data_IF_572008153102
#
_entry.id   IF_572008153102
#
_cell.length_a   1.000
_cell.length_b   1.000
_cell.length_c   1.000
_cell.angle_alpha   90.00
_cell.angle_beta   90.00
_cell.angle_gamma   90.00
#
_symmetry.space_group_name_H-M   'P 1'
#
loop_
_entity.id
_entity.type
_entity.pdbx_description
1 polymer ?
2 water ?
#
# COMPACT_ATOMS: atom_id res chain seq x y z
N UNK A 24 18.05 2.90 -2.65
CA UNK A 24 17.62 4.12 -1.91
C UNK A 24 18.44 5.32 -2.36
N UNK A 25 17.76 6.33 -2.90
CA UNK A 25 18.45 7.52 -3.38
C UNK A 25 18.21 8.73 -2.48
N UNK A 26 19.21 9.60 -2.39
CA UNK A 26 19.14 10.81 -1.58
C UNK A 26 18.01 11.73 -2.03
N UNK A 27 17.49 12.54 -1.11
CA UNK A 27 16.43 13.49 -1.43
C UNK A 27 16.85 14.47 -2.52
N UNK A 28 18.07 15.00 -2.42
CA UNK A 28 18.60 15.96 -3.40
C UNK A 28 18.66 15.36 -4.80
N UNK A 29 18.98 14.06 -4.87
CA UNK A 29 18.98 13.31 -6.12
C UNK A 29 17.57 13.17 -6.67
N UNK A 30 16.64 12.76 -5.81
CA UNK A 30 15.23 12.62 -6.18
C UNK A 30 14.63 13.94 -6.67
N UNK A 31 14.96 15.03 -5.97
CA UNK A 31 14.49 16.37 -6.33
C UNK A 31 14.98 16.85 -7.69
N UNK A 32 16.08 16.27 -8.16
CA UNK A 32 16.75 16.70 -9.39
C UNK A 32 16.45 15.84 -10.62
N UNK A 33 15.74 14.73 -10.40
CA UNK A 33 15.42 13.77 -11.46
C UNK A 33 14.43 14.31 -12.49
N UNK A 34 14.51 13.81 -13.72
CA UNK A 34 13.49 14.10 -14.73
C UNK A 34 12.15 13.55 -14.27
N UNK A 35 11.06 14.14 -14.78
CA UNK A 35 9.70 13.71 -14.43
C UNK A 35 9.54 12.20 -14.55
N UNK A 36 10.08 11.63 -15.63
CA UNK A 36 9.93 10.21 -15.93
C UNK A 36 10.73 9.33 -14.98
N UNK A 37 11.99 9.70 -14.74
CA UNK A 37 12.84 8.95 -13.82
C UNK A 37 12.27 8.97 -12.40
N UNK A 38 11.74 10.13 -11.99
CA UNK A 38 11.11 10.28 -10.68
C UNK A 38 9.84 9.45 -10.60
N UNK A 39 9.00 9.54 -11.63
CA UNK A 39 7.77 8.76 -11.72
C UNK A 39 8.05 7.26 -11.67
N UNK A 40 9.07 6.82 -12.41
CA UNK A 40 9.45 5.41 -12.47
C UNK A 40 9.93 4.88 -11.13
N UNK A 41 10.63 5.73 -10.39
CA UNK A 41 11.14 5.43 -9.05
C UNK A 41 9.99 5.19 -8.06
N UNK A 42 8.93 5.97 -8.21
CA UNK A 42 7.77 5.90 -7.31
C UNK A 42 6.78 4.80 -7.69
N UNK A 43 6.81 4.36 -8.95
CA UNK A 43 5.82 3.41 -9.47
C UNK A 43 5.62 2.13 -8.63
N UNK A 44 6.72 1.52 -8.13
CA UNK A 44 6.56 0.29 -7.34
C UNK A 44 5.90 0.49 -5.96
N UNK A 45 5.79 1.74 -5.50
CA UNK A 45 5.17 2.04 -4.21
C UNK A 45 3.69 1.66 -4.17
N UNK A 46 3.00 1.92 -5.28
CA UNK A 46 1.57 1.60 -5.43
C UNK A 46 1.18 1.74 -6.91
N UNK A 47 0.29 0.87 -7.38
CA UNK A 47 -0.17 0.92 -8.78
C UNK A 47 -1.25 1.99 -8.96
N UNK A 48 -0.90 3.23 -8.64
CA UNK A 48 -1.80 4.36 -8.80
C UNK A 48 -1.01 5.54 -9.36
N UNK A 49 -0.94 5.65 -10.70
CA UNK A 49 -0.11 6.64 -11.40
C UNK A 49 -0.35 8.09 -10.96
N UNK A 50 -1.58 8.42 -10.60
CA UNK A 50 -1.95 9.78 -10.19
C UNK A 50 -1.28 10.23 -8.89
N UNK A 51 -1.06 9.28 -7.99
CA UNK A 51 -0.41 9.55 -6.71
C UNK A 51 1.05 9.96 -6.93
N UNK A 52 1.78 9.14 -7.68
CA UNK A 52 3.18 9.41 -8.01
C UNK A 52 3.35 10.70 -8.80
N UNK A 53 2.44 10.92 -9.74
CA UNK A 53 2.39 12.13 -10.56
C UNK A 53 2.32 13.38 -9.68
N UNK A 54 1.45 13.33 -8.68
CA UNK A 54 1.29 14.43 -7.73
C UNK A 54 2.60 14.73 -7.00
N UNK A 55 3.27 13.69 -6.50
CA UNK A 55 4.54 13.85 -5.78
C UNK A 55 5.66 14.42 -6.65
N UNK A 56 5.75 13.93 -7.88
CA UNK A 56 6.79 14.37 -8.82
C UNK A 56 6.65 15.87 -9.11
N UNK A 57 5.41 16.31 -9.32
CA UNK A 57 5.11 17.70 -9.67
C UNK A 57 5.29 18.70 -8.51
N UNK A 58 5.51 18.18 -7.30
CA UNK A 58 5.68 19.03 -6.13
C UNK A 58 7.13 19.15 -5.66
N UNK A 59 8.05 18.64 -6.47
CA UNK A 59 9.48 18.78 -6.25
C UNK A 59 9.92 20.21 -6.60
N UNK A 60 10.96 20.74 -5.92
CA UNK A 60 11.78 20.09 -4.89
C UNK A 60 11.15 20.12 -3.50
N UNK A 61 11.22 18.99 -2.80
CA UNK A 61 10.74 18.91 -1.44
C UNK A 61 11.77 19.48 -0.48
N UNK A 62 11.28 20.20 0.53
CA UNK A 62 12.12 20.88 1.52
C UNK A 62 12.93 19.89 2.35
N UNK A 63 12.32 18.73 2.61
CA UNK A 63 12.93 17.67 3.39
C UNK A 63 12.21 16.36 3.08
N UNK A 64 12.81 15.25 3.51
CA UNK A 64 12.15 13.95 3.45
C UNK A 64 10.87 13.96 4.29
N UNK A 65 10.94 14.62 5.45
CA UNK A 65 9.77 14.84 6.31
C UNK A 65 8.60 15.46 5.54
N UNK A 66 8.90 16.51 4.76
CA UNK A 66 7.89 17.20 3.95
C UNK A 66 7.38 16.34 2.79
N UNK A 67 8.26 15.52 2.22
CA UNK A 67 7.88 14.58 1.18
C UNK A 67 6.90 13.53 1.71
N UNK A 68 7.22 12.95 2.87
CA UNK A 68 6.39 11.90 3.48
C UNK A 68 5.02 12.43 3.89
N UNK A 69 4.99 13.64 4.43
CA UNK A 69 3.73 14.29 4.79
C UNK A 69 2.85 14.56 3.57
N UNK A 70 3.48 15.05 2.49
CA UNK A 70 2.79 15.28 1.23
C UNK A 70 2.25 13.97 0.64
N UNK A 71 3.04 12.90 0.78
CA UNK A 71 2.65 11.57 0.29
C UNK A 71 1.40 11.05 1.01
N UNK A 72 1.35 11.25 2.33
CA UNK A 72 0.18 10.88 3.13
C UNK A 72 -1.06 11.68 2.71
N UNK A 73 -0.89 12.98 2.52
CA UNK A 73 -2.00 13.84 2.11
C UNK A 73 -2.54 13.46 0.73
N UNK A 74 -1.64 12.98 -0.13
CA UNK A 74 -2.00 12.60 -1.50
C UNK A 74 -2.85 11.32 -1.56
N UNK A 75 -2.82 10.53 -0.49
CA UNK A 75 -3.61 9.30 -0.43
C UNK A 75 -4.87 9.41 0.44
N UNK A 76 -5.19 10.64 0.85
CA UNK A 76 -6.32 10.91 1.75
C UNK A 76 -7.70 10.63 1.14
N UNK A 77 -7.83 10.82 -0.17
CA UNK A 77 -9.12 10.67 -0.83
C UNK A 77 -9.30 9.36 -1.60
N UNK A 78 -8.36 8.43 -1.43
CA UNK A 78 -8.47 7.10 -2.02
C UNK A 78 -9.78 6.43 -1.59
N UNK A 79 -10.47 5.86 -2.57
CA UNK A 79 -11.72 5.14 -2.33
C UNK A 79 -11.65 3.74 -2.90
N UNK A 80 -12.81 3.14 -3.11
CA UNK A 80 -12.89 1.76 -3.61
C UNK A 80 -12.30 1.62 -5.01
N UNK A 81 -12.46 2.66 -5.83
CA UNK A 81 -11.90 2.67 -7.19
C UNK A 81 -10.38 2.58 -7.18
N UNK A 82 -9.74 3.33 -6.27
CA UNK A 82 -8.29 3.29 -6.11
C UNK A 82 -7.81 1.96 -5.53
N UNK A 83 -8.63 1.36 -4.67
CA UNK A 83 -8.34 0.04 -4.09
C UNK A 83 -8.27 -1.02 -5.19
N UNK A 84 -9.29 -1.05 -6.05
CA UNK A 84 -9.37 -2.05 -7.12
C UNK A 84 -8.29 -1.90 -8.18
N UNK A 85 -7.99 -0.65 -8.53
CA UNK A 85 -6.92 -0.34 -9.46
C UNK A 85 -5.56 -0.77 -8.91
N UNK A 86 -5.33 -0.51 -7.62
CA UNK A 86 -4.07 -0.86 -6.96
C UNK A 86 -3.85 -2.37 -6.88
N UNK A 87 -4.95 -3.12 -6.78
CA UNK A 87 -4.92 -4.57 -6.64
C UNK A 87 -5.12 -5.30 -7.97
N UNK A 88 -4.81 -4.62 -9.08
CA UNK A 88 -5.02 -5.16 -10.44
C UNK A 88 -4.47 -6.57 -10.67
N UNK A 89 -3.26 -6.82 -10.17
CA UNK A 89 -2.65 -8.15 -10.22
C UNK A 89 -2.00 -8.52 -8.89
N UNK A 117 6.49 -26.57 7.65
CA UNK A 117 6.50 -26.43 9.10
C UNK A 117 5.09 -26.54 9.69
N UNK A 118 4.34 -25.44 9.64
CA UNK A 118 2.98 -25.39 10.17
C UNK A 118 1.95 -25.48 9.04
N UNK A 119 1.53 -26.71 8.73
CA UNK A 119 0.60 -26.95 7.62
C UNK A 119 -0.83 -26.50 7.95
N UNK A 120 -1.22 -26.61 9.22
CA UNK A 120 -2.51 -26.13 9.70
C UNK A 120 -2.67 -24.64 9.38
N UNK A 121 -1.65 -23.86 9.72
CA UNK A 121 -1.61 -22.42 9.47
C UNK A 121 -1.68 -22.13 7.97
N UNK A 122 -0.77 -22.74 7.21
CA UNK A 122 -0.69 -22.51 5.76
C UNK A 122 -2.02 -22.77 5.08
N UNK A 123 -2.67 -23.87 5.48
CA UNK A 123 -3.97 -24.28 4.96
C UNK A 123 -5.08 -23.33 5.42
N UNK A 124 -4.96 -22.84 6.65
CA UNK A 124 -5.93 -21.90 7.21
C UNK A 124 -5.86 -20.56 6.49
N UNK A 125 -4.65 -20.13 6.14
CA UNK A 125 -4.45 -18.92 5.35
C UNK A 125 -4.99 -19.08 3.92
N UNK A 126 -4.75 -20.25 3.32
CA UNK A 126 -5.27 -20.54 1.98
C UNK A 126 -6.79 -20.53 1.95
N UNK A 127 -7.41 -21.23 2.91
CA UNK A 127 -8.87 -21.31 3.00
C UNK A 127 -9.48 -19.94 3.29
N UNK A 128 -8.87 -19.20 4.21
CA UNK A 128 -9.30 -17.85 4.53
C UNK A 128 -9.25 -16.90 3.34
N UNK A 129 -8.17 -16.98 2.57
CA UNK A 129 -8.01 -16.15 1.36
C UNK A 129 -9.04 -16.46 0.28
N UNK A 130 -9.33 -17.74 0.10
CA UNK A 130 -10.37 -18.18 -0.83
C UNK A 130 -11.73 -17.67 -0.36
N UNK A 131 -11.99 -17.80 0.94
CA UNK A 131 -13.23 -17.31 1.55
C UNK A 131 -13.35 -15.79 1.46
N UNK A 132 -12.23 -15.09 1.63
CA UNK A 132 -12.20 -13.63 1.51
C UNK A 132 -12.54 -13.20 0.08
N UNK A 133 -11.80 -13.74 -0.89
CA UNK A 133 -12.00 -13.42 -2.30
C UNK A 133 -13.43 -13.70 -2.76
N UNK A 134 -14.02 -14.77 -2.23
CA UNK A 134 -15.39 -15.15 -2.55
C UNK A 134 -16.41 -14.17 -1.97
N UNK A 135 -16.15 -13.71 -0.74
CA UNK A 135 -17.07 -12.82 -0.02
C UNK A 135 -16.96 -11.36 -0.46
N UNK A 136 -15.74 -10.88 -0.68
CA UNK A 136 -15.52 -9.45 -0.96
C UNK A 136 -15.22 -9.12 -2.42
N UNK A 137 -14.83 -10.12 -3.20
CA UNK A 137 -14.59 -9.94 -4.63
C UNK A 137 -13.25 -9.34 -4.99
N UNK A 138 -12.30 -9.38 -4.05
CA UNK A 138 -10.93 -8.94 -4.32
C UNK A 138 -9.95 -9.77 -3.50
N UNK A 139 -8.66 -9.67 -3.83
CA UNK A 139 -7.62 -10.35 -3.04
C UNK A 139 -7.50 -9.71 -1.65
N UNK A 140 -7.08 -10.51 -0.68
CA UNK A 140 -6.91 -10.02 0.69
C UNK A 140 -5.63 -9.20 0.81
N UNK A 141 -5.79 -7.93 1.19
CA UNK A 141 -4.64 -7.03 1.32
C UNK A 141 -4.33 -6.73 2.78
N UNK A 142 -3.10 -7.06 3.17
CA UNK A 142 -2.60 -6.74 4.50
C UNK A 142 -1.13 -6.33 4.39
N UNK A 143 -0.73 -5.35 5.19
CA UNK A 143 0.67 -4.99 5.31
C UNK A 143 1.37 -6.13 6.04
N UNK A 144 2.20 -6.87 5.31
CA UNK A 144 2.77 -8.12 5.83
C UNK A 144 4.04 -7.93 6.64
N UNK A 145 4.76 -6.83 6.39
CA UNK A 145 6.05 -6.57 7.04
C UNK A 145 5.93 -6.51 8.56
N UNK A 146 6.71 -7.35 9.23
CA UNK A 146 6.72 -7.40 10.69
C UNK A 146 5.66 -8.29 11.31
N UNK A 147 4.72 -8.78 10.49
CA UNK A 147 3.65 -9.62 10.99
C UNK A 147 4.04 -11.09 10.91
N UNK A 148 3.55 -11.89 11.85
CA UNK A 148 3.73 -13.34 11.79
C UNK A 148 2.57 -13.94 11.01
N UNK A 149 2.70 -15.22 10.65
CA UNK A 149 1.62 -15.95 9.99
C UNK A 149 0.36 -15.99 10.83
N UNK A 150 0.51 -16.31 12.12
CA UNK A 150 -0.63 -16.38 13.04
C UNK A 150 -1.35 -15.04 13.14
N UNK A 151 -0.58 -13.95 13.22
CA UNK A 151 -1.13 -12.59 13.27
C UNK A 151 -1.98 -12.30 12.03
N UNK A 152 -1.45 -12.64 10.86
CA UNK A 152 -2.17 -12.46 9.60
C UNK A 152 -3.49 -13.25 9.59
N UNK A 153 -3.43 -14.52 9.98
CA UNK A 153 -4.63 -15.35 10.06
C UNK A 153 -5.70 -14.73 10.97
N UNK A 154 -5.27 -14.20 12.11
CA UNK A 154 -6.20 -13.59 13.06
C UNK A 154 -6.84 -12.31 12.51
N UNK A 155 -6.06 -11.51 11.78
CA UNK A 155 -6.57 -10.34 11.08
C UNK A 155 -7.56 -10.75 9.99
N UNK A 156 -7.17 -11.74 9.19
CA UNK A 156 -8.03 -12.30 8.15
C UNK A 156 -9.37 -12.78 8.73
N UNK A 157 -9.29 -13.53 9.83
CA UNK A 157 -10.49 -14.07 10.50
C UNK A 157 -11.43 -12.96 10.96
N UNK A 158 -10.86 -11.92 11.58
CA UNK A 158 -11.61 -10.76 12.04
C UNK A 158 -12.24 -9.98 10.88
N UNK A 159 -11.46 -9.81 9.80
CA UNK A 159 -11.91 -9.03 8.65
C UNK A 159 -12.95 -9.77 7.80
N UNK A 160 -12.97 -11.10 7.90
CA UNK A 160 -14.03 -11.91 7.28
C UNK A 160 -15.41 -11.63 7.88
N UNK A 161 -15.44 -10.99 9.05
CA UNK A 161 -16.69 -10.63 9.72
C UNK A 161 -17.14 -9.20 9.41
N UNK A 162 -16.39 -8.50 8.56
CA UNK A 162 -16.70 -7.12 8.20
C UNK A 162 -17.84 -6.99 7.21
N UNK A 163 -18.53 -5.85 7.27
CA UNK A 163 -19.42 -5.42 6.21
C UNK A 163 -18.55 -4.96 5.04
N UNK A 164 -19.16 -4.79 3.87
CA UNK A 164 -18.43 -4.37 2.67
C UNK A 164 -17.64 -3.07 2.87
N UNK A 165 -18.31 -2.04 3.39
CA UNK A 165 -17.70 -0.72 3.60
C UNK A 165 -16.62 -0.71 4.67
N UNK A 166 -16.83 -1.47 5.74
CA UNK A 166 -15.82 -1.62 6.80
C UNK A 166 -14.53 -2.19 6.24
N UNK A 167 -14.67 -3.17 5.35
CA UNK A 167 -13.53 -3.87 4.77
C UNK A 167 -12.79 -3.02 3.73
N UNK A 168 -13.54 -2.27 2.92
CA UNK A 168 -12.96 -1.31 1.98
C UNK A 168 -12.06 -0.33 2.74
N UNK A 169 -12.59 0.18 3.85
CA UNK A 169 -11.86 1.11 4.71
C UNK A 169 -10.55 0.51 5.26
N UNK A 170 -10.61 -0.70 5.81
CA UNK A 170 -9.39 -1.31 6.35
C UNK A 170 -8.37 -1.69 5.27
N UNK A 171 -8.86 -2.24 4.16
CA UNK A 171 -7.98 -2.60 3.04
C UNK A 171 -7.23 -1.37 2.52
N UNK A 172 -7.94 -0.25 2.43
CA UNK A 172 -7.35 1.03 2.05
C UNK A 172 -6.36 1.54 3.10
N UNK A 173 -6.68 1.34 4.37
CA UNK A 173 -5.78 1.73 5.46
C UNK A 173 -4.48 0.92 5.41
N UNK A 174 -4.61 -0.37 5.09
CA UNK A 174 -3.45 -1.24 4.88
C UNK A 174 -2.65 -0.84 3.64
N UNK A 175 -3.36 -0.54 2.55
CA UNK A 175 -2.72 -0.04 1.33
C UNK A 175 -1.87 1.21 1.59
N UNK A 176 -2.41 2.13 2.39
CA UNK A 176 -1.69 3.36 2.74
C UNK A 176 -0.41 3.07 3.52
N UNK A 177 -0.48 2.12 4.45
CA UNK A 177 0.71 1.68 5.20
C UNK A 177 1.77 1.08 4.29
N UNK A 178 1.34 0.20 3.39
CA UNK A 178 2.23 -0.48 2.44
C UNK A 178 2.95 0.53 1.54
N UNK A 179 2.19 1.46 0.99
CA UNK A 179 2.70 2.49 0.09
C UNK A 179 3.78 3.34 0.79
N UNK A 180 3.49 3.77 2.02
CA UNK A 180 4.42 4.59 2.79
C UNK A 180 5.72 3.87 3.12
N UNK A 181 5.61 2.60 3.50
CA UNK A 181 6.78 1.77 3.78
C UNK A 181 7.68 1.65 2.56
N UNK A 182 7.06 1.45 1.39
CA UNK A 182 7.80 1.36 0.14
C UNK A 182 8.45 2.70 -0.22
N UNK A 183 7.71 3.80 -0.05
CA UNK A 183 8.24 5.14 -0.27
C UNK A 183 9.44 5.43 0.63
N UNK A 184 9.30 5.09 1.91
CA UNK A 184 10.35 5.28 2.91
C UNK A 184 11.61 4.48 2.59
N UNK A 185 11.44 3.30 2.00
CA UNK A 185 12.56 2.47 1.58
C UNK A 185 13.24 3.00 0.33
N UNK A 186 12.51 3.78 -0.47
CA UNK A 186 13.00 4.23 -1.77
C UNK A 186 13.78 5.55 -1.73
N UNK A 187 13.31 6.51 -0.93
CA UNK A 187 13.93 7.83 -0.88
C UNK A 187 14.49 8.16 0.50
N UNK A 188 15.74 8.63 0.51
CA UNK A 188 16.45 9.00 1.73
C UNK A 188 16.40 10.48 2.05
N UNK A 189 17.26 10.90 2.98
CA UNK A 189 17.24 12.25 3.55
C UNK A 189 17.95 13.30 2.68
#
# INVERSE_FOLDING_TARGET
MGSDKIHHHHHHSSGENLYFQGHMIALSQFNSLSKDEAAGLLAPCVALPAWGETLVSLRPFASRHALLQTAREAMANWGEDELNAALSAHPRIGEKPTGSQAHAALSRQEQSSVDSENERLAQALREGNARYEARFGRVFLIRAKGRSGEEILQALTRRLQHTADEEVAEALAQLREITMLRLEGAIGE
#
